data_IF_402428576126
#
_entry.id   IF_402428576126
#
_cell.length_a   1.000
_cell.length_b   1.000
_cell.length_c   1.000
_cell.angle_alpha   90.00
_cell.angle_beta   90.00
_cell.angle_gamma   90.00
#
_symmetry.space_group_name_H-M   'P 1'
#
loop_
_entity.id
_entity.type
_entity.pdbx_description
1 polymer ?
#
# COMPACT_ATOMS: atom_id res chain seq x y z
N UNK A 1 -32.80 20.99 -4.01
CA UNK A 1 -33.51 21.61 -2.95
C UNK A 1 -32.59 22.41 -1.82
N UNK A 2 -33.72 23.54 -1.37
CA UNK A 2 -32.58 24.25 -0.15
C UNK A 2 -32.92 23.61 0.93
N UNK A 3 -33.50 22.80 1.59
CA UNK A 3 -34.22 21.75 2.88
C UNK A 3 -32.84 21.31 2.74
N UNK A 4 -32.31 20.03 2.16
CA UNK A 4 -31.28 19.23 2.12
C UNK A 4 -30.21 19.76 2.16
N UNK A 5 -29.38 21.38 1.61
CA UNK A 5 -28.71 21.91 1.35
C UNK A 5 -28.45 22.27 2.97
N UNK A 6 -29.39 22.58 3.71
CA UNK A 6 -29.25 23.87 5.27
C UNK A 6 -29.18 22.55 6.04
N UNK A 7 -29.62 21.38 6.24
CA UNK A 7 -29.84 20.01 6.89
C UNK A 7 -28.36 19.45 6.78
N UNK A 8 -27.54 18.96 5.27
CA UNK A 8 -26.70 18.41 4.99
C UNK A 8 -26.93 17.26 4.82
N UNK A 9 -28.11 17.12 4.57
CA UNK A 9 -28.65 15.58 4.01
C UNK A 9 -28.27 15.45 2.27
N UNK A 10 -28.19 14.26 1.77
CA UNK A 10 -28.40 13.42 0.61
C UNK A 10 -29.69 13.76 0.03
N UNK A 11 -29.61 14.47 -1.62
CA UNK A 11 -31.26 14.32 -2.01
C UNK A 11 -30.71 13.19 -3.13
N UNK A 12 -31.58 12.31 -2.85
CA UNK A 12 -32.48 11.37 -4.06
C UNK A 12 -33.12 12.07 -5.03
N UNK A 13 -32.60 12.38 -5.79
CA UNK A 13 -33.12 12.61 -7.32
C UNK A 13 -34.16 11.98 -8.07
N UNK A 14 -34.48 10.53 -8.12
CA UNK A 14 -35.26 9.35 -8.51
C UNK A 14 -36.43 8.89 -7.62
N UNK A 15 -36.02 9.43 -6.05
CA UNK A 15 -37.20 8.56 -4.88
C UNK A 15 -37.18 7.58 -4.92
N UNK A 16 -36.28 7.09 -5.17
CA UNK A 16 -35.93 5.01 -5.37
C UNK A 16 -35.30 4.96 -3.71
N UNK A 17 -36.23 4.17 -2.89
CA UNK A 17 -35.82 3.64 -1.83
C UNK A 17 -34.79 2.75 -1.95
N UNK A 18 -34.53 2.11 -3.00
CA UNK A 18 -33.22 1.15 -3.58
C UNK A 18 -32.05 2.02 -3.40
N UNK A 19 -32.13 3.38 -3.82
CA UNK A 19 -30.74 3.52 -4.08
C UNK A 19 -29.56 4.05 -2.47
N UNK A 20 -30.72 3.83 -1.67
CA UNK A 20 -30.06 3.87 -0.09
C UNK A 20 -29.08 2.82 -0.44
N UNK A 21 -29.39 1.74 -0.68
CA UNK A 21 -28.66 -0.07 -0.59
C UNK A 21 -27.17 0.99 -1.43
N UNK A 22 -27.35 0.81 -2.67
CA UNK A 22 -26.42 1.88 -3.44
C UNK A 22 -25.45 2.74 -2.68
N UNK A 23 -25.78 3.98 -2.23
CA UNK A 23 -25.33 4.70 -1.71
C UNK A 23 -24.55 4.14 0.12
N UNK A 24 -25.24 3.03 -0.04
CA UNK A 24 -24.20 2.39 1.40
C UNK A 24 -23.46 1.60 1.18
N UNK A 25 -23.65 0.71 -0.12
CA UNK A 25 -22.29 -0.10 -0.16
C UNK A 25 -21.36 0.52 -0.56
N UNK A 26 -21.39 2.08 -1.95
CA UNK A 26 -20.80 2.67 -2.41
C UNK A 26 -19.84 3.74 -1.02
N UNK A 27 -20.13 3.77 -0.23
CA UNK A 27 -19.27 3.68 1.57
C UNK A 27 -18.60 2.85 1.92
N UNK A 28 -19.16 1.74 2.03
CA UNK A 28 -18.54 0.14 2.41
C UNK A 28 -17.07 0.25 1.16
N UNK A 29 -17.50 0.32 0.01
CA UNK A 29 -15.92 -0.15 -0.61
C UNK A 29 -15.40 1.28 -0.41
N UNK A 30 -15.54 2.57 -0.36
CA UNK A 30 -14.50 3.37 -0.10
C UNK A 30 -13.44 3.48 1.43
N UNK A 31 -14.77 2.93 2.65
CA UNK A 31 -14.07 2.56 3.75
C UNK A 31 -12.75 1.01 3.80
N UNK A 32 -13.47 -0.09 2.73
CA UNK A 32 -12.51 -0.68 3.04
C UNK A 32 -11.68 -0.72 2.02
N UNK A 33 -11.78 -0.14 0.77
CA UNK A 33 -10.70 1.11 0.24
C UNK A 33 -9.87 1.31 0.68
N UNK A 34 -9.81 2.21 1.62
CA UNK A 34 -8.89 3.04 2.70
C UNK A 34 -8.20 2.10 3.84
N UNK A 35 -8.77 1.33 3.86
CA UNK A 35 -8.58 0.44 5.26
C UNK A 35 -7.16 -0.47 4.11
N UNK A 36 -7.41 -1.31 3.07
CA UNK A 36 -6.63 -2.03 2.22
C UNK A 36 -5.54 -1.02 2.13
N UNK A 37 -5.49 0.35 1.37
CA UNK A 37 -4.49 1.12 1.18
C UNK A 37 -3.37 1.21 2.49
N UNK A 38 -4.37 1.27 3.14
CA UNK A 38 -3.42 1.80 4.89
C UNK A 38 -2.62 0.95 5.15
N UNK A 39 -3.40 -0.74 5.23
CA UNK A 39 -2.76 -1.95 5.71
C UNK A 39 -1.82 -2.02 4.98
N UNK A 40 -1.43 -1.92 3.62
CA UNK A 40 -0.58 -2.23 2.57
C UNK A 40 0.74 -1.26 3.00
N UNK A 41 0.65 -0.07 2.86
CA UNK A 41 1.30 1.17 3.19
C UNK A 41 2.37 0.89 4.53
N UNK A 42 1.64 0.70 5.44
CA UNK A 42 2.09 0.30 6.33
C UNK A 42 3.28 -1.12 6.38
N UNK A 43 2.85 -1.74 6.02
CA UNK A 43 3.22 -3.25 5.45
C UNK A 43 4.38 -2.98 4.57
N UNK A 44 3.93 -1.99 3.86
CA UNK A 44 5.46 -1.73 2.70
C UNK A 44 6.70 -1.20 3.79
N UNK A 45 6.19 0.05 4.56
CA UNK A 45 7.02 0.50 5.21
C UNK A 45 8.33 -0.41 6.04
N UNK A 46 7.58 -1.65 6.31
CA UNK A 46 8.85 -2.41 7.16
C UNK A 46 9.92 -3.18 6.18
N UNK A 47 9.88 -3.30 5.02
CA UNK A 47 11.02 -3.68 3.62
C UNK A 47 11.23 -2.44 3.55
N UNK A 48 11.01 -1.16 3.43
CA UNK A 48 11.66 0.30 3.51
C UNK A 48 13.10 0.41 4.72
N UNK A 49 12.63 -0.10 5.80
CA UNK A 49 13.56 0.06 7.27
C UNK A 49 14.68 -1.23 6.57
N UNK A 50 14.10 -2.32 6.27
CA UNK A 50 15.12 -3.46 6.07
C UNK A 50 16.46 -3.16 4.86
N UNK A 51 15.86 -2.31 4.12
CA UNK A 51 16.68 -1.33 3.13
C UNK A 51 17.50 -0.55 3.26
N UNK A 52 16.78 0.36 4.09
CA UNK A 52 17.57 1.85 4.35
C UNK A 52 18.40 1.54 5.61
N UNK A 53 18.02 1.04 6.84
CA UNK A 53 19.02 1.15 8.10
C UNK A 53 20.58 0.19 7.78
N UNK A 54 20.25 -0.98 6.88
CA UNK A 54 21.84 -1.35 7.41
C UNK A 54 22.24 -0.89 6.09
N UNK A 55 21.79 0.09 5.27
CA UNK A 55 22.88 1.18 4.42
C UNK A 55 23.63 2.35 4.72
N UNK A 56 22.29 2.61 5.63
CA UNK A 56 23.06 4.34 5.90
C UNK A 56 23.68 3.55 7.41
N UNK A 57 23.93 3.09 8.17
CA UNK A 57 24.67 2.26 8.90
C UNK A 57 25.96 2.02 9.19
N UNK A 58 25.67 0.51 7.85
CA UNK A 58 27.22 -0.09 7.72
C UNK A 58 28.37 0.04 8.01
N UNK A 59 28.86 1.65 7.80
CA UNK A 59 29.85 2.02 7.62
C UNK A 59 30.38 2.37 9.01
N UNK A 60 29.35 2.35 10.24
CA UNK A 60 29.65 2.84 11.41
C UNK A 60 29.82 1.22 12.30
N UNK A 61 28.62 0.70 11.74
CA UNK A 61 28.40 -0.58 12.68
C UNK A 61 28.32 -1.20 11.83
N UNK A 62 28.97 -2.45 11.09
CA UNK A 62 29.37 -3.30 10.33
C UNK A 62 28.65 -4.71 11.01
N UNK A 63 28.35 -4.80 12.02
CA UNK A 63 27.19 -5.83 12.66
C UNK A 63 25.50 -5.60 12.32
N UNK A 64 25.23 -4.87 11.43
CA UNK A 64 24.00 -4.40 11.13
C UNK A 64 23.98 -4.81 9.36
N UNK A 65 25.14 -5.79 8.80
CA UNK A 65 25.19 -6.32 7.69
C UNK A 65 24.03 -7.45 7.86
N UNK A 66 23.79 -7.47 9.28
CA UNK A 66 22.89 -9.14 9.48
C UNK A 66 21.77 -9.00 9.20
N UNK A 67 21.61 -7.40 9.22
CA UNK A 67 20.09 -7.01 8.86
C UNK A 67 19.80 -6.55 7.31
N UNK A 68 20.49 -7.04 6.60
CA UNK A 68 20.52 -6.78 5.17
C UNK A 68 19.72 -7.68 4.73
N UNK A 69 18.83 -8.50 5.37
CA UNK A 69 18.09 -9.77 4.54
C UNK A 69 17.59 -9.99 3.41
N UNK A 70 17.70 -8.64 2.73
CA UNK A 70 17.35 -8.90 1.04
C UNK A 70 18.52 -9.35 0.27
N UNK A 71 20.21 -8.70 0.60
CA UNK A 71 21.83 -8.43 0.71
C UNK A 71 21.89 -7.71 -0.72
N UNK A 72 21.22 -6.82 -0.34
CA UNK A 72 21.32 -5.70 -1.33
C UNK A 72 22.74 -5.64 -1.44
N UNK A 73 23.07 -4.75 -2.65
CA UNK A 73 24.56 -5.25 -3.04
C UNK A 73 25.16 -4.19 -2.49
N UNK A 74 25.15 -2.79 -2.69
CA UNK A 74 25.66 -1.81 -2.16
C UNK A 74 25.00 -0.39 -1.42
N UNK A 75 25.72 0.09 -0.80
CA UNK A 75 24.10 1.41 0.33
C UNK A 75 24.34 2.20 -0.66
N UNK A 76 24.59 2.42 -2.06
CA UNK A 76 24.24 3.50 -2.54
C UNK A 76 23.26 2.88 -3.76
N UNK A 77 23.40 2.07 -3.92
CA UNK A 77 22.32 1.47 -4.69
C UNK A 77 20.91 0.78 -3.63
N UNK A 78 21.10 0.05 -3.23
CA UNK A 78 20.29 0.22 -1.81
C UNK A 78 19.15 1.20 -1.45
N UNK A 79 19.64 2.56 -1.33
CA UNK A 79 18.94 3.42 -1.11
C UNK A 79 18.36 3.87 -2.23
N UNK A 80 19.05 4.15 -3.06
CA UNK A 80 18.36 4.23 -4.36
C UNK A 80 17.27 3.54 -5.31
N UNK A 81 17.40 2.10 -4.77
CA UNK A 81 16.45 1.08 -5.33
C UNK A 81 15.37 1.59 -4.14
N UNK A 82 15.27 1.82 -3.15
CA UNK A 82 14.20 1.71 -2.34
C UNK A 82 13.48 3.17 -2.43
N UNK A 83 13.91 4.64 -2.96
CA UNK A 83 13.83 5.50 -3.59
C UNK A 83 12.87 5.48 -4.65
N UNK A 84 13.30 4.51 -5.97
CA UNK A 84 12.75 4.14 -7.04
C UNK A 84 11.80 3.00 -6.63
N UNK A 85 11.50 2.52 -6.03
CA UNK A 85 10.56 1.25 -5.50
C UNK A 85 9.52 2.42 -4.68
N UNK A 86 9.97 3.55 -4.26
CA UNK A 86 8.93 4.33 -3.86
C UNK A 86 7.97 4.90 -4.52
N UNK A 87 8.47 5.53 -5.52
CA UNK A 87 8.01 6.37 -6.43
C UNK A 87 6.73 5.13 -7.32
N UNK A 88 7.43 3.91 -7.83
CA UNK A 88 6.78 3.18 -8.39
C UNK A 88 5.70 2.82 -8.03
N UNK A 89 5.61 2.42 -6.64
CA UNK A 89 3.86 1.77 -5.96
C UNK A 89 3.49 2.73 -5.77
N UNK A 90 3.35 4.01 -5.97
CA UNK A 90 2.35 5.52 -5.36
C UNK A 90 1.75 4.67 -7.17
N UNK A 91 2.25 4.27 -7.77
CA UNK A 91 1.84 4.81 -9.60
C UNK A 91 0.96 3.14 -9.78
N UNK A 92 1.36 2.32 -9.12
CA UNK A 92 1.11 1.07 -9.01
C UNK A 92 -0.31 0.75 -8.07
N UNK A 93 -0.42 1.72 -7.35
CA UNK A 93 -1.64 1.63 -6.48
C UNK A 93 -2.55 2.65 -6.47
N UNK A 94 -2.56 3.65 -7.76
CA UNK A 94 -3.29 4.85 -7.91
C UNK A 94 -4.73 3.62 -8.76
N UNK A 95 -4.26 3.10 -9.54
CA UNK A 95 -5.81 1.89 -10.13
C UNK A 95 -6.92 1.43 -8.76
N UNK A 96 -6.24 0.84 -7.80
CA UNK A 96 -6.61 0.22 -6.92
C UNK A 96 -7.43 1.22 -6.06
N UNK A 97 -7.03 2.66 -5.79
CA UNK A 97 -7.51 3.34 -5.15
C UNK A 97 -8.67 4.26 -6.08
N UNK A 98 -8.62 3.92 -7.36
CA UNK A 98 -9.51 4.49 -8.50
C UNK A 98 -10.94 3.61 -8.39
N UNK A 99 -10.52 2.12 -8.86
CA UNK A 99 -11.39 1.37 -8.95
C UNK A 99 -11.96 1.15 -7.41
N UNK A 100 -11.03 0.83 -6.64
CA UNK A 100 -11.73 0.66 -5.40
C UNK A 100 -11.39 -0.95 -4.57
N UNK A 101 -12.17 -1.50 -3.71
CA UNK A 101 -11.59 -2.94 -3.31
C UNK A 101 -12.76 -3.28 -2.93
N UNK A 102 -13.63 -4.69 -4.05
CA UNK A 102 -15.16 -4.77 -4.37
C UNK A 102 -15.47 -5.33 -2.56
N UNK A 103 -16.67 -4.79 -2.56
CA UNK A 103 -17.22 -5.63 -1.20
C UNK A 103 -17.82 -6.70 -1.15
N UNK A 104 -17.79 -7.40 -0.19
CA UNK A 104 -18.25 -8.88 -0.65
C UNK A 104 -19.22 -8.91 1.14
N UNK A 105 -20.22 -9.24 1.11
CA UNK A 105 -21.41 -9.27 2.48
C UNK A 105 -20.61 -10.69 3.08
N UNK A 106 -19.59 -10.64 4.18
CA UNK A 106 -19.35 -11.48 4.75
C UNK A 106 -19.21 -10.86 6.10
N UNK A 107 -18.57 -11.63 7.45
CA UNK A 107 -19.22 -11.32 8.84
C UNK A 107 -17.32 -10.06 8.13
N UNK A 108 -17.43 -9.19 9.78
CA UNK A 108 -16.92 -8.31 9.66
C UNK A 108 -15.27 -8.81 10.02
N UNK A 109 -15.23 -9.91 10.92
CA UNK A 109 -13.83 -10.79 11.08
C UNK A 109 -13.55 -11.25 10.23
N UNK A 110 -14.04 -12.07 9.30
CA UNK A 110 -13.58 -12.73 8.20
C UNK A 110 -12.90 -11.66 6.80
N UNK A 111 -14.19 -10.41 6.76
CA UNK A 111 -13.05 -9.23 5.80
C UNK A 111 -11.82 -8.70 5.85
N UNK A 112 -11.33 -8.75 7.78
CA UNK A 112 -10.48 -7.66 8.49
C UNK A 112 -9.66 -9.20 8.04
N UNK A 113 -9.69 -10.15 8.23
CA UNK A 113 -8.34 -11.42 8.18
C UNK A 113 -8.15 -11.67 6.54
N UNK A 114 -9.16 -11.59 5.73
CA UNK A 114 -8.84 -11.59 4.19
C UNK A 114 -8.26 -10.08 4.22
N UNK A 115 -8.29 -9.16 4.41
CA UNK A 115 -7.73 -7.87 4.07
C UNK A 115 -6.21 -8.08 4.80
N UNK A 116 -5.99 -8.19 5.62
CA UNK A 116 -4.72 -8.39 6.54
C UNK A 116 -3.87 -9.64 5.50
N UNK A 117 -4.69 -10.65 5.24
CA UNK A 117 -3.82 -11.95 4.22
C UNK A 117 -3.34 -11.18 3.05
N UNK A 118 -4.43 -10.31 2.27
CA UNK A 118 -3.94 -10.17 1.05
C UNK A 118 -2.99 -9.06 1.27
N UNK A 119 -3.41 -7.84 1.53
CA UNK A 119 -3.17 -6.53 1.74
C UNK A 119 -2.15 -6.26 2.63
N UNK A 120 -1.50 -7.20 4.10
CA UNK A 120 -0.88 -6.89 4.48
C UNK A 120 0.09 -7.92 4.17
N UNK A 121 0.02 -9.06 4.06
CA UNK A 121 0.79 -10.12 3.42
C UNK A 121 1.58 -9.83 1.97
N UNK A 122 0.58 -9.02 1.37
CA UNK A 122 1.19 -8.46 -0.03
C UNK A 122 1.89 -7.37 0.39
N UNK A 123 1.89 -6.72 0.87
CA UNK A 123 2.13 -5.08 1.47
C UNK A 123 3.47 -5.58 2.15
N UNK A 124 4.15 -6.62 2.77
CA UNK A 124 5.23 -6.96 3.02
C UNK A 124 6.09 -7.92 2.04
N UNK A 125 5.32 -8.46 1.39
CA UNK A 125 6.41 -9.35 -0.21
C UNK A 125 6.65 -8.74 -0.95
N UNK A 126 5.74 -8.54 -1.73
CA UNK A 126 5.68 -6.83 -3.13
C UNK A 126 7.07 -6.06 -3.28
N UNK A 127 7.32 -5.29 -2.05
CA UNK A 127 8.27 -4.54 -1.71
C UNK A 127 9.57 -5.15 -1.79
N UNK A 128 9.82 -6.28 -0.67
CA UNK A 128 11.31 -6.82 -0.76
C UNK A 128 11.17 -7.39 -2.36
N UNK A 129 10.17 -8.19 -2.87
CA UNK A 129 10.81 -8.53 -4.07
C UNK A 129 11.05 -7.49 -5.09
N UNK A 130 10.49 -6.27 -4.78
CA UNK A 130 10.42 -5.03 -6.17
C UNK A 130 11.71 -4.36 -5.69
N UNK A 131 12.07 -3.74 -4.67
CA UNK A 131 13.53 -3.25 -3.70
C UNK A 131 14.60 -4.15 -4.12
N UNK A 132 14.96 -5.88 -4.32
CA UNK A 132 15.77 -5.98 -4.77
C UNK A 132 15.73 -6.68 -6.17
N UNK A 133 14.78 -6.93 -7.06
CA UNK A 133 14.73 -6.73 -8.57
C UNK A 133 15.45 -5.29 -8.94
N UNK A 134 14.90 -4.38 -8.39
CA UNK A 134 15.26 -2.49 -8.77
C UNK A 134 16.62 -2.81 -8.20
N UNK A 135 17.29 -3.45 -6.84
CA UNK A 135 18.83 -3.41 -6.72
C UNK A 135 19.63 -4.05 -7.68
N UNK A 136 19.09 -5.31 -8.04
CA UNK A 136 19.75 -5.82 -9.36
C UNK A 136 19.92 -5.21 -10.33
N UNK A 137 19.04 -4.74 -10.94
CA UNK A 137 19.14 -3.61 -12.18
C UNK A 137 19.99 -2.58 -12.36
N UNK A 138 19.85 -1.81 -11.13
CA UNK A 138 20.75 -0.99 -10.81
C UNK A 138 22.74 -1.16 -10.73
N UNK A 139 22.14 -2.11 -10.31
CA UNK A 139 23.77 -2.79 -10.40
C UNK A 139 24.27 -3.35 -11.24
N UNK A 140 23.57 -4.07 -12.30
CA UNK A 140 23.85 -4.78 -13.57
C UNK A 140 24.04 -3.77 -14.55
N UNK A 141 23.31 -2.08 -14.30
CA UNK A 141 23.67 -1.07 -15.32
C UNK A 141 25.13 -0.32 -14.77
N UNK A 142 25.56 -0.81 -13.60
CA UNK A 142 26.52 0.30 -13.01
C UNK A 142 26.32 1.46 -12.93
N UNK A 143 24.82 1.82 -12.05
CA UNK A 143 24.51 3.51 -11.97
C UNK A 143 24.69 3.40 -10.67
N UNK A 144 25.09 2.61 -9.85
CA UNK A 144 25.80 2.39 -8.37
C UNK A 144 26.45 1.27 -8.05
#
# INVERSE_FOLDING_TARGET
TMAAREAGNMVDLDSDPTKLIEIVEIGKQLLITRGALTTFSIANDVAKYFAIIPAIFIAFYPQLQALNIMRLTNPQSAILSAIIFNALIIVALIPLALRGVQFRPIGAASILRRNLMIYGVGGIVVPFVGIKLIDMVVAAIGLA
#
